data_IF_638817003232
#
_entry.id   IF_638817003232
#
_cell.length_a   1.000
_cell.length_b   1.000
_cell.length_c   1.000
_cell.angle_alpha   90.00
_cell.angle_beta   90.00
_cell.angle_gamma   90.00
#
_symmetry.space_group_name_H-M   'P 1'
#
loop_
_entity.id
_entity.type
_entity.pdbx_description
1 polymer ?
#
# COMPACT_ATOMS: atom_id res chain seq x y z
N UNK A 1 32.45 -6.32 17.95
CA UNK A 1 32.35 -7.65 18.79
C UNK A 1 33.10 -7.36 20.26
N UNK A 2 32.43 -7.37 21.75
CA UNK A 2 32.66 -7.01 22.93
C UNK A 2 33.21 -8.49 23.53
N UNK A 3 33.93 -8.69 23.65
CA UNK A 3 33.93 -9.99 25.09
C UNK A 3 33.49 -9.61 26.72
N UNK A 4 32.82 -10.04 26.77
CA UNK A 4 32.35 -10.48 28.36
C UNK A 4 33.72 -11.08 28.96
N UNK A 5 34.57 -10.38 30.02
CA UNK A 5 35.45 -10.82 31.08
C UNK A 5 34.56 -10.76 32.27
N UNK A 6 34.43 -11.93 33.13
CA UNK A 6 33.96 -12.20 34.83
C UNK A 6 35.34 -12.57 35.26
N UNK A 7 35.45 -11.75 35.86
CA UNK A 7 36.55 -11.99 37.14
C UNK A 7 35.69 -10.99 38.39
N UNK A 8 35.52 -11.83 40.04
CA UNK A 8 36.80 -12.35 40.87
C UNK A 8 35.58 -12.86 42.15
N UNK A 9 36.81 -14.18 42.36
CA UNK A 9 36.77 -14.67 43.58
C UNK A 9 35.65 -14.09 45.09
N UNK A 10 35.51 -15.28 45.86
CA UNK A 10 36.08 -15.79 46.80
C UNK A 10 35.33 -16.57 47.90
N UNK A 11 36.54 -17.61 48.30
CA UNK A 11 36.26 -19.18 48.91
C UNK A 11 36.52 -18.41 50.31
N UNK A 12 35.80 -18.90 51.23
CA UNK A 12 35.59 -19.98 52.64
C UNK A 12 35.06 -21.08 52.64
N UNK A 13 35.97 -22.20 53.30
CA UNK A 13 35.56 -23.39 53.85
C UNK A 13 36.17 -23.37 55.04
N UNK A 14 35.28 -23.26 56.07
CA UNK A 14 35.71 -24.05 57.76
C UNK A 14 34.75 -25.18 57.96
N UNK A 15 35.47 -26.19 58.83
CA UNK A 15 35.17 -27.30 58.83
C UNK A 15 34.28 -27.98 60.45
N UNK A 16 33.95 -29.05 60.31
CA UNK A 16 33.58 -29.61 61.14
C UNK A 16 32.42 -29.86 62.52
N UNK A 17 31.74 -30.49 62.93
CA UNK A 17 31.64 -31.83 63.36
C UNK A 17 29.83 -32.39 63.73
N UNK A 18 29.40 -33.41 63.78
CA UNK A 18 27.98 -34.11 63.90
C UNK A 18 27.52 -34.40 65.78
N UNK A 19 26.51 -33.80 66.12
CA UNK A 19 26.42 -35.13 67.04
C UNK A 19 24.47 -34.40 67.48
N UNK A 20 23.47 -35.44 67.33
CA UNK A 20 22.25 -35.19 68.19
C UNK A 20 21.88 -34.53 69.17
N UNK A 21 20.23 -34.12 68.95
CA UNK A 21 18.98 -34.72 69.56
C UNK A 21 17.77 -33.97 69.15
N UNK A 22 16.91 -34.81 68.94
CA UNK A 22 15.45 -34.71 68.62
C UNK A 22 14.86 -33.73 69.38
N UNK A 23 14.26 -33.04 68.43
CA UNK A 23 12.64 -32.76 69.29
C UNK A 23 11.92 -32.57 67.68
N UNK A 24 11.07 -32.99 68.01
CA UNK A 24 9.32 -33.77 67.64
C UNK A 24 8.58 -32.55 66.59
N UNK A 25 8.08 -32.84 65.53
CA UNK A 25 7.00 -33.19 65.36
C UNK A 25 5.87 -32.20 65.60
N UNK A 26 6.17 -31.05 64.86
CA UNK A 26 5.16 -30.28 64.46
C UNK A 26 5.19 -30.46 62.51
N UNK A 27 3.76 -31.43 61.74
CA UNK A 27 3.44 -31.17 60.97
C UNK A 27 4.27 -30.82 59.54
N UNK A 28 5.32 -31.84 58.83
CA UNK A 28 4.00 -32.39 57.98
C UNK A 28 3.32 -31.40 57.28
N UNK A 29 4.03 -30.39 56.85
CA UNK A 29 3.64 -29.76 55.35
C UNK A 29 4.83 -29.89 54.84
N UNK A 30 4.83 -31.22 53.96
CA UNK A 30 4.76 -31.15 52.52
C UNK A 30 5.45 -30.02 51.51
N UNK A 31 6.61 -29.92 51.65
CA UNK A 31 7.01 -30.27 50.30
C UNK A 31 6.43 -28.77 48.62
N UNK A 32 5.73 -28.00 49.14
CA UNK A 32 4.80 -26.70 48.95
C UNK A 32 5.35 -25.71 48.54
N UNK A 33 6.15 -25.10 49.92
CA UNK A 33 6.67 -23.57 51.18
C UNK A 33 8.02 -23.17 49.63
N UNK A 34 8.27 -24.43 48.87
CA UNK A 34 9.49 -24.01 48.01
C UNK A 34 9.69 -24.37 46.43
N UNK A 35 8.24 -24.83 46.09
CA UNK A 35 8.11 -24.85 44.50
C UNK A 35 7.01 -23.65 44.49
N UNK A 36 6.06 -22.80 45.48
CA UNK A 36 4.95 -21.82 44.75
C UNK A 36 5.49 -20.79 44.94
N UNK A 37 6.89 -20.43 45.64
CA UNK A 37 7.11 -18.75 45.44
C UNK A 37 7.94 -18.10 44.16
N UNK A 38 8.22 -19.18 42.60
CA UNK A 38 8.87 -19.04 41.94
C UNK A 38 7.62 -18.29 40.84
N UNK A 39 6.26 -19.03 40.64
CA UNK A 39 5.30 -18.72 40.65
C UNK A 39 4.28 -17.31 40.69
N UNK A 40 4.62 -16.46 41.37
CA UNK A 40 4.21 -15.45 41.73
C UNK A 40 4.84 -13.85 41.54
N UNK A 41 5.93 -14.44 40.06
CA UNK A 41 6.42 -13.22 39.37
C UNK A 41 6.28 -12.96 38.14
N UNK A 42 5.78 -14.14 37.47
CA UNK A 42 5.42 -14.17 35.96
C UNK A 42 3.93 -13.28 35.66
N UNK A 43 3.99 -12.50 35.63
CA UNK A 43 2.90 -11.58 34.76
C UNK A 43 3.87 -10.62 33.79
N UNK A 44 3.74 -10.60 32.50
CA UNK A 44 3.40 -11.47 31.53
C UNK A 44 4.53 -12.41 30.31
N UNK A 45 4.25 -13.03 29.86
CA UNK A 45 5.04 -13.40 28.56
C UNK A 45 4.72 -12.32 27.49
N UNK A 46 5.66 -11.46 27.18
CA UNK A 46 5.26 -10.57 26.14
C UNK A 46 5.83 -11.01 24.78
N UNK A 47 5.14 -11.57 24.44
CA UNK A 47 5.03 -11.77 22.70
C UNK A 47 4.36 -11.47 22.25
N UNK A 48 4.40 -9.93 21.41
CA UNK A 48 3.03 -9.47 20.46
C UNK A 48 4.06 -9.38 19.00
N UNK A 49 3.71 -9.75 18.16
CA UNK A 49 3.98 -10.69 16.44
C UNK A 49 5.44 -10.25 16.15
N UNK A 50 6.39 -10.97 16.42
CA UNK A 50 7.29 -11.03 15.77
C UNK A 50 7.28 -12.17 14.82
N UNK A 51 7.16 -12.25 13.40
CA UNK A 51 7.57 -13.42 12.91
C UNK A 51 9.12 -13.40 11.83
N UNK A 52 9.76 -13.92 11.75
CA UNK A 52 11.32 -14.02 10.91
C UNK A 52 11.46 -15.65 11.18
N UNK A 53 10.87 -15.65 9.60
CA UNK A 53 11.11 -17.54 9.14
C UNK A 53 12.21 -17.37 8.70
N UNK A 54 12.97 -18.47 8.66
CA UNK A 54 14.14 -19.19 8.31
C UNK A 54 14.95 -19.99 9.12
N UNK A 55 15.17 -19.35 10.16
CA UNK A 55 15.15 -20.50 11.56
C UNK A 55 15.04 -19.81 12.88
N UNK A 56 13.68 -19.44 12.81
CA UNK A 56 12.41 -18.93 14.22
C UNK A 56 12.82 -17.67 14.68
N UNK A 57 12.29 -16.97 15.33
CA UNK A 57 11.20 -16.53 16.61
C UNK A 57 9.64 -16.08 16.09
N UNK A 58 8.38 -16.92 15.61
CA UNK A 58 7.45 -17.84 16.22
C UNK A 58 6.24 -16.46 16.52
N UNK A 59 5.25 -17.12 16.71
CA UNK A 59 3.76 -17.03 17.07
C UNK A 59 2.90 -16.26 18.32
N UNK A 60 2.17 -15.14 18.31
CA UNK A 60 1.02 -15.57 19.07
C UNK A 60 0.66 -15.37 20.74
N UNK A 61 1.23 -16.02 21.05
CA UNK A 61 0.80 -16.38 22.85
C UNK A 61 2.43 -16.96 23.51
N UNK A 62 3.45 -16.93 23.23
CA UNK A 62 4.58 -17.91 23.65
C UNK A 62 5.45 -17.75 22.56
N UNK A 63 6.63 -17.52 22.44
CA UNK A 63 8.40 -18.35 22.43
C UNK A 63 7.91 -19.61 21.74
N UNK A 64 8.21 -19.83 20.71
CA UNK A 64 8.43 -21.14 19.94
C UNK A 64 6.55 -21.70 18.86
N UNK A 65 5.93 -20.93 19.22
CA UNK A 65 4.69 -21.13 18.43
C UNK A 65 4.82 -20.62 17.01
N UNK A 66 4.20 -21.99 15.69
CA UNK A 66 4.52 -21.52 14.75
C UNK A 66 3.45 -19.92 13.98
N UNK A 67 3.37 -19.13 13.70
CA UNK A 67 2.95 -17.87 12.65
C UNK A 67 2.54 -19.09 11.40
N UNK A 68 1.35 -19.20 11.07
CA UNK A 68 0.70 -20.03 10.67
C UNK A 68 0.19 -19.08 9.45
N UNK A 69 0.68 -17.45 9.65
CA UNK A 69 0.44 -16.91 8.09
C UNK A 69 1.58 -16.02 7.96
N UNK A 70 2.91 -17.22 8.04
CA UNK A 70 4.29 -16.26 7.51
C UNK A 70 4.94 -18.11 6.81
N UNK A 71 5.55 -17.62 5.46
CA UNK A 71 6.12 -18.53 5.10
C UNK A 71 7.81 -18.30 5.27
N UNK A 72 9.01 -19.41 4.72
CA UNK A 72 10.17 -19.58 5.00
C UNK A 72 10.62 -18.06 4.66
N UNK A 73 11.67 -17.26 4.68
CA UNK A 73 12.12 -16.26 5.12
C UNK A 73 11.29 -15.01 4.97
N UNK A 74 9.99 -15.26 5.83
CA UNK A 74 9.34 -13.99 5.59
C UNK A 74 9.29 -13.26 6.81
N UNK A 75 8.77 -11.95 7.02
CA UNK A 75 9.05 -11.33 7.67
C UNK A 75 7.44 -10.57 8.20
N UNK A 76 6.82 -10.88 9.40
CA UNK A 76 5.74 -10.10 9.91
C UNK A 76 5.40 -9.54 10.68
N UNK A 77 5.53 -8.03 11.21
CA UNK A 77 5.24 -7.02 12.16
C UNK A 77 3.17 -7.26 12.17
N UNK A 78 3.01 -7.06 13.43
CA UNK A 78 2.11 -7.51 13.80
C UNK A 78 1.55 -6.42 15.16
N UNK A 79 0.96 -5.01 15.26
CA UNK A 79 1.24 -4.79 16.44
C UNK A 79 0.70 -5.28 17.88
N UNK A 80 -0.36 -5.52 17.64
CA UNK A 80 -1.64 -6.41 18.54
C UNK A 80 -2.00 -7.84 17.67
N UNK A 81 -2.30 -8.76 18.61
CA UNK A 81 -2.58 -10.28 17.93
C UNK A 81 -3.97 -10.68 18.06
N UNK A 82 -4.92 -10.17 18.85
CA UNK A 82 -5.87 -10.59 18.95
C UNK A 82 -7.12 -9.79 18.23
N UNK A 83 -6.84 -8.30 18.50
CA UNK A 83 -7.77 -7.28 17.72
C UNK A 83 -7.47 -6.46 16.26
N UNK A 84 -6.38 -7.20 15.99
CA UNK A 84 -6.22 -6.06 14.81
C UNK A 84 -6.96 -5.76 13.93
N UNK A 85 -7.46 -4.53 13.28
CA UNK A 85 -8.57 -4.51 12.53
C UNK A 85 -8.01 -3.62 11.56
N UNK A 86 -8.97 -3.50 10.78
CA UNK A 86 -9.08 -3.11 9.37
C UNK A 86 -10.64 -3.31 8.31
N UNK A 87 -10.75 -2.03 7.43
CA UNK A 87 -11.97 -1.77 6.79
C UNK A 87 -11.96 -2.98 5.52
N UNK A 88 -13.29 -3.28 5.54
CA UNK A 88 -13.37 -4.74 4.65
C UNK A 88 -13.67 -3.86 2.95
N UNK A 89 -12.32 -3.19 2.37
CA UNK A 89 -11.95 -2.94 1.18
C UNK A 89 -11.99 -4.33 0.10
N UNK A 90 -12.71 -3.91 -1.21
CA UNK A 90 -12.93 -5.03 -2.12
C UNK A 90 -11.59 -5.10 -2.74
N UNK A 91 -11.11 -6.26 -2.50
CA UNK A 91 -9.98 -6.73 -3.69
C UNK A 91 -8.60 -6.44 -2.54
N UNK A 92 -8.58 -6.07 -1.53
CA UNK A 92 -7.68 -5.80 -0.68
C UNK A 92 -7.51 -7.02 0.63
N UNK A 93 -6.62 -7.14 0.71
CA UNK A 93 -6.03 -7.52 2.17
C UNK A 93 -5.76 -9.51 2.38
N UNK A 94 -5.75 -10.15 3.31
CA UNK A 94 -5.49 -11.85 3.39
C UNK A 94 -6.20 -12.41 3.09
N UNK A 95 -6.52 -13.68 2.32
CA UNK A 95 -7.44 -14.58 2.01
C UNK A 95 -7.78 -15.16 3.26
N UNK A 96 -6.98 -14.99 4.31
CA UNK A 96 -6.99 -16.04 5.44
C UNK A 96 -8.12 -15.62 6.84
N UNK A 97 -8.62 -14.14 6.46
CA UNK A 97 -9.44 -13.59 7.38
C UNK A 97 -10.72 -13.68 7.31
N UNK A 98 -11.60 -13.89 7.66
CA UNK A 98 -13.34 -13.78 7.65
C UNK A 98 -13.17 -12.51 7.89
N UNK A 99 -13.99 -12.03 6.94
CA UNK A 99 -14.64 -10.38 7.05
C UNK A 99 -15.98 -10.38 6.97
N UNK A 100 -16.58 -9.69 7.70
CA UNK A 100 -18.03 -9.71 8.39
C UNK A 100 -18.74 -8.51 8.15
N UNK A 101 -17.73 -6.97 7.88
CA UNK A 101 -18.42 -5.91 7.62
C UNK A 101 -18.84 -5.83 6.53
N UNK A 102 -19.66 -4.46 6.09
CA UNK A 102 -19.67 -4.17 4.86
C UNK A 102 -19.02 -4.15 3.63
N UNK A 103 -18.86 -4.68 2.67
CA UNK A 103 -17.59 -4.26 1.96
C UNK A 103 -17.71 -2.78 1.13
N UNK A 104 -16.30 -1.96 1.22
CA UNK A 104 -16.52 -0.41 0.84
C UNK A 104 -15.30 -1.03 -0.12
N UNK A 105 -15.90 0.74 -1.06
CA UNK A 105 -14.64 0.69 -2.49
C UNK A 105 -13.23 1.06 -2.07
N UNK A 106 -12.49 0.76 -2.99
CA UNK A 106 -11.27 1.84 -2.45
C UNK A 106 -11.34 2.87 -2.09
N UNK A 107 -12.02 3.78 -3.66
CA UNK A 107 -12.48 5.27 -3.62
C UNK A 107 -13.07 5.47 -2.09
N UNK A 108 -13.92 4.82 -1.44
CA UNK A 108 -14.49 5.14 -0.49
C UNK A 108 -13.47 5.16 0.51
N UNK A 109 -12.63 4.02 0.67
CA UNK A 109 -11.40 3.90 2.18
C UNK A 109 -10.47 5.44 2.09
N UNK A 110 -10.33 6.10 0.08
CA UNK A 110 -9.65 6.87 0.11
C UNK A 110 -9.91 8.16 0.30
N UNK A 111 -11.21 8.31 0.26
CA UNK A 111 -11.96 9.28 0.96
C UNK A 111 -12.32 9.66 2.22
N UNK A 112 -12.40 8.33 3.24
CA UNK A 112 -12.08 8.39 4.62
C UNK A 112 -11.06 8.54 5.06
N UNK A 113 -10.10 8.94 4.33
CA UNK A 113 -8.89 9.32 5.39
C UNK A 113 -8.73 10.66 4.58
N UNK A 114 -9.26 11.44 3.62
CA UNK A 114 -9.42 12.55 3.50
C UNK A 114 -10.05 13.46 4.23
N UNK A 115 -11.15 12.95 4.64
CA UNK A 115 -12.30 13.70 5.15
C UNK A 115 -11.98 13.59 6.49
N UNK A 116 -11.39 12.52 6.65
CA UNK A 116 -10.74 12.26 8.50
C UNK A 116 -12.55 11.52 9.07
N UNK A 117 -12.87 10.82 8.30
CA UNK A 117 -14.15 10.20 8.68
C UNK A 117 -14.56 9.67 10.08
N UNK A 118 -15.47 10.72 10.92
CA UNK A 118 -15.74 10.00 12.36
C UNK A 118 -16.82 9.13 11.99
N UNK A 119 -16.71 7.81 12.80
CA UNK A 119 -16.97 6.96 12.56
C UNK A 119 -17.81 7.20 14.39
N UNK A 120 -19.09 6.50 13.85
CA UNK A 120 -19.98 6.36 15.31
C UNK A 120 -19.92 7.70 16.14
N UNK A 121 -19.48 8.93 15.28
CA UNK A 121 -19.48 10.53 15.86
C UNK A 121 -18.79 10.69 16.56
N UNK A 122 -17.69 9.91 17.20
CA UNK A 122 -16.73 10.07 17.88
C UNK A 122 -15.09 9.75 17.81
N UNK A 123 -15.04 8.54 16.58
CA UNK A 123 -13.66 8.20 16.69
C UNK A 123 -13.32 7.92 15.24
N UNK A 124 -12.10 8.48 14.35
CA UNK A 124 -12.08 8.23 13.37
C UNK A 124 -10.45 7.40 13.71
N UNK A 125 -10.22 5.85 13.12
CA UNK A 125 -9.08 5.38 12.41
C UNK A 125 -7.96 6.11 11.85
N UNK A 126 -8.30 7.66 11.09
CA UNK A 126 -7.50 8.03 10.02
C UNK A 126 -7.12 9.46 10.63
N UNK A 127 -7.70 9.63 11.93
CA UNK A 127 -6.87 10.90 12.65
C UNK A 127 -5.52 10.60 12.96
N UNK A 128 -5.09 11.45 14.03
CA UNK A 128 -3.65 11.75 14.29
C UNK A 128 -3.71 12.02 15.79
N UNK A 129 -3.08 11.60 16.19
CA UNK A 129 -2.55 11.72 18.07
C UNK A 129 -0.76 12.56 17.51
N UNK A 130 -0.94 13.41 18.55
CA UNK A 130 0.23 14.10 19.03
C UNK A 130 1.04 13.20 20.53
N UNK A 131 0.25 12.65 20.83
CA UNK A 131 0.81 11.54 22.36
C UNK A 131 1.01 9.60 22.53
N UNK A 132 1.38 9.66 23.36
CA UNK A 132 1.20 8.09 23.09
C UNK A 132 -0.14 7.37 23.50
N UNK A 133 -0.43 6.56 22.85
CA UNK A 133 -1.74 6.08 22.93
C UNK A 133 -1.35 4.84 23.96
N UNK A 134 -2.04 4.67 25.13
CA UNK A 134 -2.31 3.51 25.85
C UNK A 134 -4.30 2.72 25.80
N UNK A 135 -3.89 1.32 25.46
CA UNK A 135 -4.76 0.69 25.94
C UNK A 135 -6.28 0.92 27.23
N UNK A 136 -7.10 1.06 27.11
CA UNK A 136 -7.31 1.02 28.31
C UNK A 136 -9.01 0.20 27.99
N UNK A 137 -9.31 -0.65 26.83
CA UNK A 137 -10.06 -1.44 26.90
C UNK A 137 -10.06 -2.14 25.43
N UNK A 138 -10.39 -3.07 24.93
CA UNK A 138 -10.54 -4.10 24.06
C UNK A 138 -11.00 -2.95 22.95
N UNK A 139 -10.24 -2.72 21.64
CA UNK A 139 -10.80 -1.40 20.73
C UNK A 139 -10.81 -0.01 21.06
N UNK A 140 -10.21 0.30 22.39
CA UNK A 140 -10.40 1.35 22.76
C UNK A 140 -8.57 1.69 23.41
N UNK A 141 -8.58 2.98 22.63
CA UNK A 141 -7.39 3.67 23.14
C UNK A 141 -7.75 4.82 24.00
N UNK A 142 -6.67 5.30 24.78
CA UNK A 142 -6.66 6.77 25.32
C UNK A 142 -6.84 7.46 24.82
N UNK A 143 -7.99 8.58 25.36
CA UNK A 143 -8.65 9.99 24.65
C UNK A 143 -8.70 9.81 23.23
N UNK A 144 -9.42 8.67 23.07
CA UNK A 144 -10.35 8.60 21.89
C UNK A 144 -9.48 8.55 20.47
N UNK A 145 -8.15 8.29 20.28
CA UNK A 145 -7.81 8.07 18.92
C UNK A 145 -8.56 6.57 18.26
N UNK A 146 -8.77 7.16 17.09
CA UNK A 146 -9.38 5.82 16.74
C UNK A 146 -8.25 4.35 16.10
N UNK A 147 -9.38 3.32 16.64
CA UNK A 147 -8.50 1.95 16.47
C UNK A 147 -9.55 1.60 15.13
N UNK A 148 -8.80 1.07 14.28
CA UNK A 148 -9.86 0.01 13.13
C UNK A 148 -10.14 -1.34 13.90
N UNK A 149 -11.34 -1.56 14.34
CA UNK A 149 -11.95 -2.79 15.19
C UNK A 149 -12.65 -2.37 16.18
N UNK A 150 -14.61 -2.74 15.77
CA UNK A 150 -14.58 -3.46 16.47
C UNK A 150 -15.98 -1.85 16.82
N UNK A 151 -16.41 -1.83 18.14
CA UNK A 151 -17.50 -0.98 17.88
C UNK A 151 -17.60 0.52 17.93
N UNK A 152 -16.10 1.22 17.74
CA UNK A 152 -15.61 2.74 17.73
C UNK A 152 -15.19 2.75 16.63
N UNK A 153 -15.52 2.11 15.22
CA UNK A 153 -14.68 1.96 14.02
C UNK A 153 -15.99 1.59 13.14
N UNK A 154 -16.02 0.31 13.10
CA UNK A 154 -17.04 -0.62 12.81
C UNK A 154 -16.27 -1.31 11.65
N UNK A 155 -14.58 -1.29 11.90
CA UNK A 155 -13.94 -2.30 10.83
C UNK A 155 -13.72 -3.43 11.68
N UNK A 156 -13.31 -4.55 10.49
CA UNK A 156 -13.24 -5.78 10.48
C UNK A 156 -12.95 -6.31 12.22
N UNK A 157 -12.43 -6.86 12.88
CA UNK A 157 -11.78 -7.07 14.32
C UNK A 157 -11.08 -8.47 13.47
N UNK A 158 -9.54 -8.58 14.57
CA UNK A 158 -8.89 -9.73 14.53
C UNK A 158 -8.39 -10.00 13.09
N UNK A 159 -8.29 -9.05 12.22
CA UNK A 159 -7.49 -8.65 10.79
C UNK A 159 -6.09 -8.62 11.13
N UNK A 160 -5.53 -9.68 11.07
CA UNK A 160 -4.04 -9.91 11.22
C UNK A 160 -3.35 -10.04 9.65
N UNK A 161 -1.71 -9.50 9.39
CA UNK A 161 -0.81 -9.63 8.38
C UNK A 161 -0.88 -10.73 7.88
N UNK A 162 -0.50 -11.33 6.58
CA UNK A 162 -0.04 -11.99 6.27
C UNK A 162 1.02 -12.11 5.49
N UNK A 163 2.38 -13.09 5.37
CA UNK A 163 3.33 -13.06 4.44
C UNK A 163 3.67 -14.60 4.38
N UNK A 164 2.99 -15.18 2.95
CA UNK A 164 2.67 -16.21 2.19
C UNK A 164 4.03 -16.28 1.57
N UNK A 165 4.65 -15.19 1.14
CA UNK A 165 5.94 -15.37 -0.05
C UNK A 165 7.10 -15.84 0.84
N UNK A 166 7.57 -16.34 -0.47
CA UNK A 166 9.26 -16.83 0.62
C UNK A 166 9.59 -15.47 0.10
N UNK A 167 10.54 -14.85 1.85
CA UNK A 167 11.19 -14.04 1.48
C UNK A 167 10.76 -12.69 2.13
N UNK A 168 9.27 -12.72 2.15
CA UNK A 168 8.37 -11.06 1.96
C UNK A 168 8.25 -10.78 3.67
N UNK A 169 7.73 -9.55 3.40
CA UNK A 169 7.53 -8.96 4.62
C UNK A 169 6.36 -8.24 4.63
N UNK A 170 5.27 -8.38 5.95
CA UNK A 170 4.05 -7.84 5.52
C UNK A 170 3.84 -7.33 6.98
N UNK A 171 3.19 -5.88 6.95
CA UNK A 171 2.84 -5.06 8.27
C UNK A 171 1.67 -4.04 8.27
N UNK A 172 0.78 -3.89 9.22
CA UNK A 172 -0.32 -2.96 9.37
C UNK A 172 -1.68 -4.41 9.49
N UNK A 173 -2.63 -4.12 9.85
CA UNK A 173 -4.00 -5.07 9.72
C UNK A 173 -4.10 -5.24 8.48
N UNK A 174 -4.80 -6.38 8.38
CA UNK A 174 -5.16 -7.03 7.29
C UNK A 174 -3.96 -7.12 6.01
N UNK A 175 -2.43 -6.46 5.79
CA UNK A 175 -1.74 -6.76 5.04
C UNK A 175 -1.58 -8.36 4.88
N UNK A 176 -1.17 -8.17 2.92
CA UNK A 176 -1.12 -9.63 2.42
C UNK A 176 0.19 -9.13 1.44
N UNK A 177 1.20 -10.17 1.79
CA UNK A 177 2.12 -10.30 1.21
C UNK A 177 2.78 -12.01 0.53
N UNK A 178 1.67 -11.84 -0.18
CA UNK A 178 1.59 -13.35 -0.80
C UNK A 178 2.91 -13.83 -2.09
N UNK A 179 3.35 -12.88 -2.89
CA UNK A 179 4.50 -12.94 -3.64
C UNK A 179 5.65 -13.52 -3.24
N UNK A 180 6.58 -14.23 -3.82
CA UNK A 180 8.07 -14.43 -3.46
C UNK A 180 8.60 -13.21 -3.31
N UNK A 181 9.44 -12.60 -2.42
CA UNK A 181 10.15 -11.08 -2.10
C UNK A 181 9.15 -10.34 -2.18
N UNK A 182 8.21 -10.64 -2.19
CA UNK A 182 6.49 -9.33 -2.42
C UNK A 182 6.99 -8.51 -0.62
N UNK A 183 6.35 -7.39 -0.93
CA UNK A 183 6.07 -6.27 0.41
C UNK A 183 5.43 -5.64 0.41
N UNK A 184 4.73 -5.89 1.72
CA UNK A 184 2.91 -4.96 1.92
C UNK A 184 2.89 -4.25 3.25
N UNK A 185 3.06 -3.21 3.38
CA UNK A 185 2.92 -2.14 4.05
C UNK A 185 1.93 -0.91 4.84
N UNK A 186 1.12 -1.01 5.44
CA UNK A 186 0.22 -0.80 5.39
C UNK A 186 -0.99 -1.41 5.69
N UNK A 187 -2.13 -0.96 6.71
CA UNK A 187 -3.38 -1.61 6.53
C UNK A 187 -4.07 -2.21 5.33
N UNK A 188 -4.76 -3.14 5.14
CA UNK A 188 -4.64 -3.92 3.94
C UNK A 188 -4.00 -3.74 2.80
N UNK A 189 -3.18 -3.42 2.68
CA UNK A 189 -1.70 -3.38 1.43
C UNK A 189 -1.69 -4.66 1.24
N UNK A 190 -2.19 -5.00 -0.02
CA UNK A 190 -1.90 -6.29 -0.78
C UNK A 190 -0.35 -6.32 -1.71
N UNK A 191 0.39 -7.55 -1.60
CA UNK A 191 1.04 -7.68 -2.94
C UNK A 191 0.90 -8.98 -3.29
N UNK A 192 0.63 -9.21 -4.19
CA UNK A 192 -0.11 -10.77 -4.59
C UNK A 192 0.86 -11.48 -5.56
N UNK A 193 2.26 -10.97 -5.79
CA UNK A 193 2.96 -11.54 -7.00
C UNK A 193 4.17 -10.85 -6.57
N UNK A 194 5.43 -12.28 -7.61
CA UNK A 194 6.91 -12.06 -7.10
C UNK A 194 7.45 -11.08 -7.05
N UNK A 195 7.74 -10.37 -6.75
CA UNK A 195 8.79 -9.09 -6.24
C UNK A 195 8.14 -7.75 -6.23
N UNK A 196 6.70 -8.09 -5.97
CA UNK A 196 5.93 -7.21 -5.87
C UNK A 196 5.93 -6.06 -4.40
N UNK A 197 5.46 -5.52 -4.78
CA UNK A 197 5.60 -4.32 -3.39
C UNK A 197 4.10 -2.97 -3.44
N UNK A 198 3.74 -3.04 -2.26
CA UNK A 198 2.85 -2.79 -1.74
C UNK A 198 3.09 -1.65 -0.59
N UNK A 199 3.10 -0.26 -0.82
CA UNK A 199 2.75 0.55 0.32
C UNK A 199 1.75 1.85 0.66
N UNK A 200 1.38 1.89 1.60
CA UNK A 200 0.00 2.33 1.92
C UNK A 200 -1.13 1.76 2.25
N UNK A 201 -2.18 2.21 2.77
CA UNK A 201 -3.60 2.14 2.89
C UNK A 201 -4.10 1.31 2.29
N UNK A 202 -4.70 -0.01 1.65
CA UNK A 202 -5.16 -0.32 0.82
C UNK A 202 -4.52 -0.18 -0.71
N UNK A 203 -3.17 -0.34 -0.92
CA UNK A 203 -2.12 -0.70 -1.96
C UNK A 203 -2.20 -2.16 -2.44
N UNK A 204 -2.33 -1.64 -3.51
CA UNK A 204 -2.30 -3.23 -4.56
C UNK A 204 -1.20 -3.00 -5.48
N UNK A 205 -0.52 -4.22 -5.27
CA UNK A 205 0.49 -4.42 -5.75
C UNK A 205 0.21 -6.05 -6.61
N UNK A 206 -0.08 -6.14 -7.38
CA UNK A 206 -0.48 -7.14 -8.06
C UNK A 206 0.05 -7.68 -9.71
N UNK A 207 0.73 -6.96 -10.08
CA UNK A 207 1.90 -6.97 -11.11
C UNK A 207 3.06 -7.65 -10.63
N UNK A 208 3.39 -8.39 -10.98
CA UNK A 208 5.10 -9.18 -11.51
C UNK A 208 5.69 -8.21 -11.46
N UNK A 209 6.79 -8.03 -9.73
CA UNK A 209 7.50 -6.76 -10.01
C UNK A 209 7.17 -5.29 -9.90
N UNK A 210 5.55 -5.47 -9.35
CA UNK A 210 4.99 -4.03 -9.71
C UNK A 210 5.07 -3.32 -8.29
N UNK A 211 5.07 -2.12 -8.61
CA UNK A 211 5.15 -0.71 -7.03
C UNK A 211 4.30 0.08 -7.28
N UNK A 212 3.26 -0.26 -6.31
CA UNK A 212 1.94 0.49 -5.79
C UNK A 212 2.42 1.70 -4.47
N UNK A 213 2.35 3.07 -4.04
CA UNK A 213 2.72 3.95 -2.93
C UNK A 213 1.61 4.70 -3.18
N UNK A 214 1.01 4.58 -1.93
CA UNK A 214 -0.05 5.62 -1.80
C UNK A 214 -1.65 4.85 -1.11
N UNK A 215 -2.45 5.73 -0.44
CA UNK A 215 -3.80 5.50 -0.36
C UNK A 215 -4.37 4.61 -1.66
N UNK A 216 -5.18 3.25 -1.41
CA UNK A 216 -5.84 2.83 -2.47
C UNK A 216 -5.31 3.07 -3.95
N UNK A 217 -3.63 2.97 -3.83
CA UNK A 217 -2.71 2.73 -5.79
C UNK A 217 -3.09 1.61 -6.18
N UNK A 218 -2.84 1.72 -7.25
CA UNK A 218 -3.04 0.32 -7.88
C UNK A 218 -1.69 -0.08 -8.66
N UNK A 219 -1.18 -0.85 -8.84
CA UNK A 219 0.02 -1.23 -9.85
C UNK A 219 -0.60 -2.80 -10.09
N UNK A 220 -1.63 -2.91 -11.21
CA UNK A 220 -1.77 -3.92 -11.81
C UNK A 220 -0.98 -4.91 -12.93
N UNK A 221 -0.35 -4.13 -13.74
CA UNK A 221 0.45 -4.69 -14.41
C UNK A 221 1.53 -4.97 -14.09
N UNK A 222 2.31 -5.92 -15.23
CA UNK A 222 3.72 -6.34 -14.96
C UNK A 222 4.55 -5.45 -14.90
N UNK A 223 5.48 -5.07 -13.92
CA UNK A 223 6.46 -3.70 -13.76
C UNK A 223 6.11 -2.65 -13.28
N UNK A 224 4.50 -2.49 -13.46
CA UNK A 224 3.72 -1.11 -13.18
C UNK A 224 4.34 -0.29 -12.20
N UNK A 225 4.52 1.01 -12.39
CA UNK A 225 4.99 1.66 -10.90
C UNK A 225 3.65 2.60 -10.91
N UNK A 226 3.38 2.58 -9.82
CA UNK A 226 1.54 3.42 -9.29
C UNK A 226 2.32 4.42 -7.93
N UNK A 227 2.47 5.83 -8.30
CA UNK A 227 2.41 6.27 -7.11
C UNK A 227 1.24 7.26 -7.05
N UNK A 228 0.67 7.71 -5.47
CA UNK A 228 -0.38 8.73 -5.58
C UNK A 228 -1.14 7.93 -5.44
N UNK A 229 -2.38 8.85 -4.00
CA UNK A 229 -3.57 7.97 -3.85
C UNK A 229 -4.83 7.33 -4.96
N UNK A 230 -5.64 6.77 -5.02
CA UNK A 230 -5.79 5.99 -6.15
C UNK A 230 -5.47 6.10 -7.78
N UNK A 231 -3.98 6.13 -7.83
CA UNK A 231 -3.31 5.96 -8.98
C UNK A 231 -3.26 4.63 -9.43
N UNK A 232 -3.06 4.34 -10.49
CA UNK A 232 -3.38 3.03 -11.59
C UNK A 232 -2.80 2.98 -12.56
N UNK A 233 -1.48 2.00 -12.09
CA UNK A 233 -0.78 1.39 -13.65
C UNK A 233 -1.17 0.21 -14.14
N UNK A 234 -1.70 0.14 -15.09
CA UNK A 234 -2.78 -1.01 -15.29
C UNK A 234 -1.89 -1.93 -16.58
N UNK A 235 -1.23 -1.09 -17.46
CA UNK A 235 -0.61 -1.67 -18.63
C UNK A 235 0.91 -1.82 -18.31
N UNK A 236 1.22 -3.29 -18.71
CA UNK A 236 2.86 -3.68 -18.53
C UNK A 236 3.87 -2.79 -18.77
N UNK A 237 4.34 -2.51 -17.47
CA UNK A 237 5.59 -1.32 -18.25
C UNK A 237 5.11 0.20 -18.12
N UNK A 238 4.23 -0.09 -17.50
CA UNK A 238 3.64 1.63 -17.02
C UNK A 238 3.68 2.45 -16.00
N UNK A 239 3.64 3.67 -16.27
CA UNK A 239 4.10 4.22 -14.84
C UNK A 239 2.67 5.62 -14.56
N UNK A 240 2.48 5.05 -13.57
CA UNK A 240 0.94 6.34 -13.33
C UNK A 240 1.50 7.36 -12.11
N UNK A 241 1.75 8.48 -12.04
CA UNK A 241 2.14 9.16 -11.05
C UNK A 241 1.19 10.73 -10.67
N UNK A 242 0.44 10.47 -9.43
CA UNK A 242 0.60 11.75 -9.46
C UNK A 242 -1.57 10.71 -8.69
N UNK A 243 -2.05 11.69 -7.74
CA UNK A 243 -3.30 11.08 -7.10
C UNK A 243 -4.59 10.93 -7.99
N UNK A 244 -4.96 9.63 -8.72
CA UNK A 244 -6.03 9.53 -9.51
C UNK A 244 -5.46 8.84 -10.77
N UNK A 245 -4.14 9.63 -11.11
CA UNK A 245 -3.58 9.04 -13.04
C UNK A 245 -3.55 7.65 -13.07
N UNK A 246 -3.92 7.40 -14.35
CA UNK A 246 -3.99 6.36 -14.91
C UNK A 246 -3.37 6.11 -16.44
N UNK A 247 -2.74 5.19 -16.25
CA UNK A 247 -1.90 4.54 -17.30
C UNK A 247 -2.08 3.20 -17.74
N UNK A 248 -3.38 3.06 -18.33
CA UNK A 248 -3.38 1.71 -19.14
C UNK A 248 -2.89 1.17 -20.20
N UNK A 249 -2.30 1.97 -20.91
CA UNK A 249 -1.52 1.27 -22.21
C UNK A 249 -0.19 0.65 -21.61
N UNK A 250 0.19 -0.76 -22.46
CA UNK A 250 1.64 -1.15 -22.03
C UNK A 250 2.78 -0.17 -22.25
N UNK A 251 3.88 0.31 -21.60
CA UNK A 251 4.59 1.07 -21.54
C UNK A 251 4.02 2.15 -21.84
N UNK A 252 2.90 2.53 -21.05
CA UNK A 252 2.37 4.23 -21.00
C UNK A 252 2.61 4.78 -19.54
N UNK A 253 2.57 5.85 -19.59
CA UNK A 253 2.95 7.22 -19.22
C UNK A 253 1.87 8.15 -18.50
N UNK A 254 1.84 8.02 -17.64
CA UNK A 254 0.39 9.45 -16.55
C UNK A 254 1.12 10.01 -15.82
N UNK A 255 1.19 11.14 -15.80
CA UNK A 255 1.96 12.17 -14.64
C UNK A 255 0.98 13.04 -14.27
N UNK A 256 0.36 13.55 -13.29
CA UNK A 256 -0.20 14.43 -13.05
C UNK A 256 -1.67 14.15 -12.04
N UNK A 257 -1.67 14.18 -11.18
CA UNK A 257 -2.41 14.03 -10.02
C UNK A 257 -3.73 14.89 -10.26
N UNK A 258 -5.51 14.12 -10.01
CA UNK A 258 -6.71 15.57 -9.83
C UNK A 258 -7.60 14.91 -9.17
N UNK A 259 -8.68 15.37 -9.15
CA UNK A 259 -9.89 14.91 -8.12
C UNK A 259 -10.96 14.45 -9.40
N UNK A 260 -11.55 13.59 -8.24
CA UNK A 260 -12.60 12.64 -9.59
C UNK A 260 -13.67 13.58 -9.97
N UNK A 261 -13.82 13.39 -10.95
CA UNK A 261 -14.67 13.61 -11.75
C UNK A 261 -15.99 13.76 -11.31
N UNK A 262 -16.72 14.73 -11.46
CA UNK A 262 -18.36 15.29 -10.89
C UNK A 262 -18.51 15.89 -9.57
N UNK A 263 -17.78 16.79 -9.27
CA UNK A 263 -18.29 17.91 -8.66
C UNK A 263 -17.90 18.86 -9.11
N UNK A 264 -18.26 20.48 -9.09
CA UNK A 264 -18.56 21.19 -10.05
C UNK A 264 -16.35 22.03 -9.51
N UNK A 265 -16.04 22.34 -10.95
CA UNK A 265 -14.38 23.29 -11.34
C UNK A 265 -13.66 22.19 -10.43
N UNK A 266 -13.27 21.03 -10.83
CA UNK A 266 -12.40 20.21 -10.35
C UNK A 266 -11.52 19.61 -11.63
N UNK A 267 -9.97 19.69 -11.48
CA UNK A 267 -9.25 19.46 -12.61
C UNK A 267 -9.33 17.76 -12.27
N UNK A 268 -8.85 17.61 -14.07
CA UNK A 268 -8.85 15.82 -13.83
C UNK A 268 -7.69 15.08 -13.89
N UNK A 269 -7.03 13.98 -13.63
CA UNK A 269 -6.15 13.42 -13.51
C UNK A 269 -5.06 12.81 -14.75
N UNK A 270 -4.23 12.55 -14.99
CA UNK A 270 -3.45 12.26 -16.49
C UNK A 270 -4.03 10.90 -16.81
N UNK A 271 -4.32 10.82 -17.74
CA UNK A 271 -4.54 9.20 -18.58
C UNK A 271 -4.00 9.01 -19.76
N UNK A 272 -3.13 7.92 -19.80
CA UNK A 272 -2.89 7.60 -20.91
C UNK A 272 -2.98 6.04 -21.04
N UNK A 273 -4.28 5.80 -22.13
CA UNK A 273 -4.93 5.29 -22.78
C UNK A 273 -4.44 3.99 -23.37
N UNK A 274 -3.29 5.03 -24.62
CA UNK A 274 -2.67 3.70 -25.56
C UNK A 274 -1.71 3.07 -25.43
N UNK A 275 -1.44 2.15 -25.94
CA UNK A 275 0.38 1.56 -26.09
C UNK A 275 1.40 2.23 -26.14
N UNK A 276 2.30 2.87 -25.24
CA UNK A 276 3.50 3.96 -25.47
C UNK A 276 2.76 5.43 -25.30
N UNK A 277 1.78 5.48 -25.25
CA UNK A 277 0.82 6.79 -24.51
C UNK A 277 1.71 7.81 -23.48
N UNK A 278 2.04 8.80 -23.83
CA UNK A 278 2.40 9.39 -22.44
C UNK A 278 1.45 10.58 -22.64
N UNK A 279 0.93 11.18 -21.25
CA UNK A 279 0.10 11.88 -21.02
C UNK A 279 0.97 12.06 -19.71
N UNK A 280 1.29 13.69 -19.55
CA UNK A 280 2.05 15.12 -18.46
C UNK A 280 0.96 16.26 -17.94
N UNK A 281 0.67 16.38 -17.21
CA UNK A 281 -0.22 17.21 -16.55
C UNK A 281 -1.17 16.73 -16.21
N UNK A 282 -2.24 17.78 -15.36
CA UNK A 282 -3.56 17.44 -14.58
C UNK A 282 -4.69 17.48 -15.86
N UNK A 283 -5.35 16.47 -15.83
CA UNK A 283 -6.30 16.60 -17.21
C UNK A 283 -6.26 16.04 -18.64
N UNK A 284 -4.84 15.52 -18.30
CA UNK A 284 -3.90 15.84 -19.78
C UNK A 284 -4.46 13.62 -20.08
N UNK A 285 -4.90 13.61 -21.41
CA UNK A 285 -4.94 12.11 -21.91
C UNK A 285 -4.16 12.42 -23.92
N UNK A 286 -3.60 10.75 -23.42
CA UNK A 286 -3.21 10.65 -24.72
C UNK A 286 -4.32 9.06 -24.98
N UNK A 287 -4.68 9.22 -25.95
CA UNK A 287 -6.09 7.99 -26.38
C UNK A 287 -5.49 6.96 -27.16
N UNK A 288 -4.89 7.09 -28.12
CA UNK A 288 -4.32 6.33 -29.20
C UNK A 288 -2.72 5.99 -28.65
N UNK A 289 -2.27 4.72 -29.75
CA UNK A 289 -1.16 4.16 -29.39
C UNK A 289 0.25 5.52 -29.63
N UNK A 290 1.13 5.26 -29.08
CA UNK A 290 1.78 6.21 -29.18
C UNK A 290 1.58 7.97 -28.98
N UNK A 291 0.43 8.49 -28.44
CA UNK A 291 0.18 9.93 -28.62
C UNK A 291 0.43 10.44 -27.18
N UNK A 292 1.14 11.93 -27.66
CA UNK A 292 2.00 12.63 -26.75
C UNK A 292 1.17 13.61 -26.45
N UNK A 293 0.61 13.86 -24.86
CA UNK A 293 0.00 14.80 -24.35
C UNK A 293 0.48 15.54 -23.68
N UNK A 294 1.33 16.60 -23.33
CA UNK A 294 2.18 17.31 -22.39
C UNK A 294 1.38 18.91 -22.24
N UNK A 295 0.68 19.31 -21.08
CA UNK A 295 0.44 19.68 -20.49
C UNK A 295 -1.39 19.86 -20.06
N UNK A 296 -1.58 20.49 -19.09
CA UNK A 296 -2.98 20.64 -18.08
C UNK A 296 -3.97 20.52 -19.22
N UNK A 297 -5.10 19.50 -19.20
CA UNK A 297 -5.91 19.50 -20.15
C UNK A 297 -5.49 19.31 -21.50
N UNK A 298 -4.21 19.37 -21.91
CA UNK A 298 -4.25 18.45 -23.00
C UNK A 298 -4.54 17.25 -24.07
N UNK A 299 -4.55 17.18 -25.12
CA UNK A 299 -5.69 15.96 -25.26
C UNK A 299 -4.92 15.45 -26.68
N UNK A 300 -4.00 14.24 -26.82
CA UNK A 300 -3.29 13.50 -28.28
C UNK A 300 -4.35 12.59 -28.33
N UNK A 301 -5.48 13.15 -29.31
CA UNK A 301 -6.76 12.09 -29.82
C UNK A 301 -6.31 11.14 -30.42
N UNK A 302 -4.99 10.81 -31.69
CA UNK A 302 -5.04 10.28 -32.46
C UNK A 302 -3.93 9.22 -32.46
N UNK A 303 -3.50 7.89 -33.17
CA UNK A 303 -2.61 7.70 -33.42
C UNK A 303 -1.11 8.52 -33.75
N UNK A 304 0.35 8.65 -33.02
CA UNK A 304 1.21 9.17 -32.82
C UNK A 304 1.11 10.14 -32.95
N UNK A 305 -0.14 11.06 -32.61
CA UNK A 305 -0.22 12.80 -32.36
C UNK A 305 0.47 13.19 -30.93
N UNK A 306 0.58 14.29 -31.53
CA UNK A 306 1.55 15.42 -30.09
C UNK A 306 0.62 16.16 -29.88
N UNK A 307 0.00 16.52 -28.54
CA UNK A 307 -0.31 18.00 -28.11
C UNK A 307 0.48 18.47 -26.64
N UNK A 308 0.95 19.70 -27.44
CA UNK A 308 1.77 20.18 -26.50
C UNK A 308 1.38 21.78 -25.73
N UNK A 309 1.26 21.84 -24.43
CA UNK A 309 1.09 22.79 -23.90
C UNK A 309 -1.16 22.71 -23.39
N UNK A 310 -1.09 23.37 -22.52
CA UNK A 310 -2.53 23.20 -21.67
C UNK A 310 -3.37 23.66 -22.94
N UNK A 311 -4.42 22.31 -22.42
CA UNK A 311 -5.82 22.81 -23.61
C UNK A 311 -5.38 22.57 -25.03
N UNK A 312 -4.33 22.07 -25.18
CA UNK A 312 -3.74 21.81 -26.52
C UNK A 312 -4.18 20.37 -27.19
N UNK A 313 -5.09 20.58 -28.32
CA UNK A 313 -5.64 18.93 -28.86
C UNK A 313 -5.13 19.09 -30.39
N UNK A 314 -4.74 17.88 -30.37
CA UNK A 314 -4.10 17.08 -31.21
C UNK A 314 -5.57 15.78 -31.81
N UNK A 315 -6.42 16.81 -32.99
CA UNK A 315 -7.14 15.77 -33.01
C UNK A 315 -7.39 16.09 -35.04
N UNK A 316 -5.89 16.02 -35.68
CA UNK A 316 -6.10 15.32 -36.93
C UNK A 316 -4.95 14.36 -37.40
N UNK A 317 -5.15 14.03 -38.13
CA UNK A 317 -5.24 12.04 -38.24
C UNK A 317 -3.61 12.35 -39.69
N UNK A 318 -3.46 11.08 -39.45
CA UNK A 318 -2.63 10.91 -40.93
C UNK A 318 -3.39 11.23 -42.50
N UNK A 319 -2.75 11.64 -43.20
CA UNK A 319 -2.98 11.62 -44.70
C UNK A 319 -4.02 12.74 -44.73
N UNK A 320 -3.99 13.81 -44.13
CA UNK A 320 -4.05 15.36 -44.77
C UNK A 320 -3.28 15.70 -45.32
N UNK A 321 -3.88 16.77 -46.76
CA UNK A 321 -3.23 17.22 -48.11
C UNK A 321 -2.79 18.56 -47.53
N UNK A 322 -1.25 18.68 -47.60
CA UNK A 322 -1.28 20.28 -47.56
C UNK A 322 -1.60 21.46 -48.39
N UNK A 323 -1.98 22.51 -48.43
CA UNK A 323 -2.86 23.78 -49.08
C UNK A 323 -1.87 23.74 -50.04
N UNK A 324 -2.41 23.74 -51.32
CA UNK A 324 -1.80 24.74 -52.37
C UNK A 324 -2.30 25.54 -53.38
N UNK A 325 -1.54 27.05 -52.46
CA UNK A 325 -2.17 28.66 -52.89
C UNK A 325 -2.60 28.71 -54.18
N UNK A 326 -2.23 27.90 -55.26
CA UNK A 326 -2.48 28.54 -56.76
C UNK A 326 -3.35 27.42 -57.13
N UNK A 327 -4.37 26.59 -56.64
CA UNK A 327 -5.25 25.94 -56.97
C UNK A 327 -6.44 25.88 -55.71
N UNK A 328 -6.33 26.89 -54.92
CA UNK A 328 -7.09 26.95 -53.80
C UNK A 328 -7.74 25.75 -52.97
N UNK A 329 -6.88 24.34 -52.96
CA UNK A 329 -7.29 23.46 -53.23
C UNK A 329 -6.13 22.51 -52.29
N UNK A 330 -6.62 21.01 -51.38
CA UNK A 330 -5.31 20.43 -51.09
C UNK A 330 -4.69 19.97 -52.27
N UNK A 331 -3.54 19.96 -51.81
CA UNK A 331 -2.53 19.45 -53.20
C UNK A 331 -2.62 18.21 -53.45
N UNK A 332 -2.45 18.00 -54.90
CA UNK A 332 -2.25 16.80 -56.06
C UNK A 332 -1.30 16.16 -55.38
N UNK A 333 -0.39 16.57 -55.27
CA UNK A 333 0.91 16.14 -54.38
C UNK A 333 1.42 15.12 -53.34
N UNK A 334 1.30 14.09 -53.65
CA UNK A 334 0.82 13.10 -52.23
C UNK A 334 2.11 12.33 -51.90
N UNK A 335 3.29 12.99 -51.88
CA UNK A 335 4.65 12.80 -51.45
C UNK A 335 4.94 13.22 -49.93
N UNK A 336 5.67 12.83 -49.05
CA UNK A 336 5.40 13.12 -47.66
C UNK A 336 5.89 14.16 -47.67
N UNK A 337 6.18 15.53 -48.21
CA UNK A 337 6.63 16.58 -48.42
C UNK A 337 5.07 17.29 -47.99
N UNK A 338 3.76 16.88 -48.63
CA UNK A 338 2.57 17.75 -49.46
C UNK A 338 1.71 16.42 -48.14
N UNK A 339 1.70 15.70 -47.61
CA UNK A 339 0.70 14.17 -47.21
C UNK A 339 1.26 13.88 -45.72
N UNK A 340 0.93 14.23 -44.84
CA UNK A 340 1.22 13.91 -43.46
C UNK A 340 1.07 12.22 -43.16
N UNK A 341 2.01 11.58 -42.78
CA UNK A 341 2.02 10.44 -42.89
C UNK A 341 1.56 9.96 -41.17
N UNK A 342 1.76 10.60 -40.51
CA UNK A 342 1.09 10.64 -38.86
C UNK A 342 0.13 11.75 -38.37
N UNK A 343 -0.28 11.18 -37.00
CA UNK A 343 -1.14 12.38 -36.73
C UNK A 343 -0.38 13.46 -35.89
N UNK A 344 -1.08 14.94 -36.17
CA UNK A 344 -0.75 15.83 -36.17
C UNK A 344 0.16 16.60 -34.71
N UNK A 345 1.48 17.39 -34.50
CA UNK A 345 1.77 17.98 -33.74
C UNK A 345 0.92 19.05 -33.28
N UNK A 346 -0.06 19.51 -32.28
CA UNK A 346 -0.46 20.73 -31.68
C UNK A 346 -0.24 21.32 -30.80
N UNK A 347 0.01 22.87 -30.84
CA UNK A 347 -0.02 23.30 -29.91
C UNK A 347 -0.73 24.45 -29.79
N UNK A 348 -2.05 24.07 -29.59
CA UNK A 348 -3.44 24.91 -29.68
C UNK A 348 -5.17 24.25 -29.61
N UNK A 349 -5.82 24.79 -29.72
CA UNK A 349 -7.31 24.34 -29.93
C UNK A 349 -7.93 25.03 -30.61
N UNK A 350 -8.13 24.89 -32.05
CA UNK A 350 -9.14 25.78 -32.80
C UNK A 350 -10.40 25.83 -32.48
N UNK A 351 -11.23 24.84 -31.58
CA UNK A 351 -12.45 24.63 -31.45
C UNK A 351 -12.52 25.81 -30.31
N UNK A 352 -11.42 26.09 -28.96
CA UNK A 352 -11.74 26.98 -28.22
C UNK A 352 -10.76 28.49 -28.77
N UNK A 353 -10.59 28.54 -30.16
CA UNK A 353 -9.87 29.90 -29.98
C UNK A 353 -8.45 30.32 -29.54
N UNK A 354 -7.60 28.62 -29.03
CA UNK A 354 -6.74 28.66 -28.46
C UNK A 354 -5.06 28.66 -29.41
N UNK A 355 -3.73 29.55 -29.72
CA UNK A 355 -3.24 29.37 -30.19
C UNK A 355 -1.86 29.76 -29.38
N UNK A 356 -0.37 29.09 -30.49
CA UNK A 356 0.76 29.68 -29.77
C UNK A 356 1.82 29.90 -30.81
N UNK A 357 2.46 31.11 -30.49
CA UNK A 357 4.07 30.81 -31.54
C UNK A 357 5.12 30.74 -31.14
#
# INVERSE_FOLDING_TARGET
MKKLSVTSKRQYNLYASPISRRLSLLMKLSLETVTVMFLLGASPVLASNLALTGAKNLSQNSPGVNYSKGSHGSIVLSGDDDFCGADYVLGRGGNSTVRNGIPISVEEEYERFVKQKLMNNATSPYSQSSEQQVWTGDGLTSKGSGYMGGKSTDGDKNILPEAYGIYSFATGCGSSAQGNYSVAFGANATALTGGSQAFGVAALASGRVSVAIGVGSEATGEAGVSLGGLSKAAGARSVAIGTRANAYGEESIAIGGGLKQGSDNKIGSAVAQGLKAISIGSDSVGFQHYAVAIGAKSRALLLKSVALGSYSVADVDAGVRGYDPVEDEPSKNVSFVWKSSVGAVSVGNRKEGLTRQ
#
